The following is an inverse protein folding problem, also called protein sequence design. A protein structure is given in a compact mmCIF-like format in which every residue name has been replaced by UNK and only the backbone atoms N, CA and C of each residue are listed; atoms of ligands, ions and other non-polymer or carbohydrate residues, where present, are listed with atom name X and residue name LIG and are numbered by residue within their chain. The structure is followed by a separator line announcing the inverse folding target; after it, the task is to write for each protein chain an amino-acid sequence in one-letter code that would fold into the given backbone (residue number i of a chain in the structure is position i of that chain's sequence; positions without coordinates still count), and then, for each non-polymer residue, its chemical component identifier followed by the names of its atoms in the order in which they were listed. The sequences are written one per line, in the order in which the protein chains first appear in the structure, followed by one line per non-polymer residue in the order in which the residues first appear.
data_IF_917777033896
#
_entry.id   IF_917777033896
#
_cell.length_a   1.000
_cell.length_b   1.000
_cell.length_c   1.000
_cell.angle_alpha   90.00
_cell.angle_beta   90.00
_cell.angle_gamma   90.00
#
_symmetry.space_group_name_H-M   'P 1'
#
loop_
_entity.id
_entity.type
_entity.pdbx_description
1 polymer ?
#
# COMPACT_ATOMS: atom_id res chain seq x y z
N UNK A 1 17.68 -19.55 -0.43
CA UNK A 1 17.17 -21.07 -1.35
C UNK A 1 17.63 -22.17 -1.01
N UNK A 2 18.16 -22.08 0.51
CA UNK A 2 19.12 -23.38 0.94
C UNK A 2 18.45 -24.66 -0.08
N UNK A 3 19.01 -25.47 -0.73
CA UNK A 3 18.82 -26.78 -1.56
C UNK A 3 17.46 -26.61 -2.36
N UNK A 4 17.32 -25.01 -3.23
CA UNK A 4 16.14 -25.05 -3.71
C UNK A 4 16.58 -24.34 -5.67
N UNK A 5 16.87 -24.74 -6.39
CA UNK A 5 17.10 -24.70 -7.90
C UNK A 5 16.61 -22.70 -8.57
N UNK A 6 15.25 -22.39 -8.52
CA UNK A 6 14.82 -21.42 -8.26
C UNK A 6 13.71 -20.90 -7.46
N UNK A 7 13.38 -19.71 -7.66
CA UNK A 7 11.93 -19.08 -7.02
C UNK A 7 11.97 -17.85 -8.23
N UNK A 8 10.65 -18.17 -8.68
CA UNK A 8 9.54 -17.40 -9.45
C UNK A 8 8.74 -16.30 -8.14
N UNK A 9 9.11 -15.28 -8.61
CA UNK A 9 8.21 -14.01 -7.62
C UNK A 9 7.72 -13.35 -9.20
N UNK A 10 6.11 -13.15 -8.63
CA UNK A 10 5.17 -12.64 -9.25
C UNK A 10 4.89 -11.41 -8.62
N UNK A 11 4.73 -11.11 -7.51
CA UNK A 11 4.25 -10.08 -7.00
C UNK A 11 5.46 -8.83 -7.30
N UNK A 12 4.54 -7.63 -8.13
CA UNK A 12 5.19 -6.45 -8.39
C UNK A 12 5.83 -5.65 -7.29
N UNK A 13 5.29 -5.75 -6.28
CA UNK A 13 5.81 -5.33 -4.89
C UNK A 13 6.92 -5.69 -4.53
N UNK A 14 7.68 -7.29 -4.65
CA UNK A 14 8.64 -7.77 -4.27
C UNK A 14 9.12 -7.19 -5.56
N UNK A 15 9.02 -7.66 -6.70
CA UNK A 15 10.35 -7.46 -7.75
C UNK A 15 10.81 -5.82 -7.77
N UNK A 16 9.60 -4.68 -7.20
CA UNK A 16 9.79 -3.39 -7.53
C UNK A 16 10.93 -3.15 -6.34
N UNK A 17 10.68 -4.17 -5.21
CA UNK A 17 11.79 -3.62 -3.67
C UNK A 17 12.97 -4.37 -4.36
N UNK A 18 13.14 -5.73 -4.68
CA UNK A 18 14.34 -6.44 -5.21
C UNK A 18 15.26 -5.95 -6.18
N UNK A 19 14.69 -5.07 -7.19
CA UNK A 19 14.91 -4.32 -8.28
C UNK A 19 15.75 -3.12 -7.70
N UNK A 20 15.05 -2.49 -6.79
CA UNK A 20 15.01 -1.16 -6.23
C UNK A 20 14.71 -0.28 -7.59
N UNK A 21 13.87 -0.84 -8.42
CA UNK A 21 13.18 0.17 -9.53
C UNK A 21 11.54 0.55 -9.09
N UNK A 22 10.95 2.05 -9.67
CA UNK A 22 9.87 2.11 -9.61
C UNK A 22 9.43 2.88 -11.08
N UNK A 23 8.12 2.57 -11.28
CA UNK A 23 7.34 3.19 -12.22
C UNK A 23 5.80 3.04 -11.79
N UNK A 24 4.87 3.80 -12.81
CA UNK A 24 3.54 4.02 -12.70
C UNK A 24 2.95 3.22 -13.09
N UNK A 25 3.16 1.91 -13.74
CA UNK A 25 1.99 1.38 -14.61
C UNK A 25 0.53 0.89 -14.07
N UNK A 26 0.56 0.85 -12.82
CA UNK A 26 -0.94 0.71 -12.01
C UNK A 26 -0.85 2.40 -11.03
N UNK A 27 -2.00 2.47 -11.06
CA UNK A 27 -2.61 4.00 -10.53
C UNK A 27 -2.15 4.07 -8.91
N UNK A 28 -1.36 4.99 -8.82
CA UNK A 28 -1.06 5.39 -6.79
C UNK A 28 -0.01 4.04 -6.59
N UNK A 29 0.28 3.35 -7.46
CA UNK A 29 1.49 2.43 -7.24
C UNK A 29 2.65 2.63 -8.06
N UNK A 30 3.61 2.89 -6.92
CA UNK A 30 5.24 2.65 -7.41
C UNK A 30 5.80 1.47 -7.87
N UNK A 31 4.68 0.77 -8.93
CA UNK A 31 5.41 -0.60 -9.66
C UNK A 31 4.82 -0.19 -11.52
N UNK A 32 5.92 -1.44 -11.93
CA UNK A 32 5.73 -1.83 -13.32
C UNK A 32 5.44 -3.00 -13.18
N UNK A 33 4.68 -3.54 -14.37
CA UNK A 33 4.27 -5.02 -14.82
C UNK A 33 5.31 -5.63 -15.40
N UNK A 34 5.68 -6.40 -14.42
CA UNK A 34 6.77 -7.71 -14.86
C UNK A 34 7.06 -9.10 -14.23
N UNK A 35 8.00 -9.89 -14.08
CA UNK A 35 8.19 -11.03 -13.69
C UNK A 35 9.05 -11.30 -13.57
N UNK A 36 9.82 -11.97 -12.26
CA UNK A 36 11.08 -11.95 -12.14
C UNK A 36 11.60 -13.58 -11.62
N UNK A 37 12.55 -14.41 -12.57
CA UNK A 37 13.13 -15.55 -12.06
C UNK A 37 14.17 -15.37 -11.33
N UNK A 38 14.42 -16.06 -9.67
CA UNK A 38 15.72 -16.02 -9.36
C UNK A 38 16.36 -17.33 -9.52
N UNK A 39 17.56 -17.79 -10.23
CA UNK A 39 18.27 -19.08 -9.49
C UNK A 39 19.63 -19.05 -8.86
N UNK A 40 20.09 -19.83 -8.73
CA UNK A 40 21.36 -19.86 -7.84
C UNK A 40 22.35 -18.78 -8.18
N UNK A 41 22.46 -18.73 -9.70
CA UNK A 41 24.18 -18.01 -10.39
C UNK A 41 23.31 -17.23 -11.59
N UNK A 42 22.30 -16.88 -11.46
CA UNK A 42 21.30 -15.67 -12.50
C UNK A 42 19.94 -15.33 -12.05
N UNK A 43 19.69 -14.18 -11.91
CA UNK A 43 18.78 -13.23 -12.00
C UNK A 43 17.90 -12.93 -13.37
N UNK A 44 17.06 -13.39 -13.75
CA UNK A 44 16.03 -12.95 -14.67
C UNK A 44 14.47 -11.87 -14.67
N UNK A 45 14.60 -10.65 -15.07
CA UNK A 45 13.78 -9.78 -14.92
C UNK A 45 12.97 -9.66 -16.29
N UNK A 46 11.56 -9.90 -16.52
CA UNK A 46 10.81 -10.12 -17.51
C UNK A 46 9.93 -8.59 -17.54
N UNK A 47 10.39 -8.07 -18.46
CA UNK A 47 9.65 -6.83 -18.55
C UNK A 47 9.51 -6.06 -19.91
N UNK A 48 8.94 -5.07 -20.29
CA UNK A 48 8.88 -4.35 -21.33
C UNK A 48 9.49 -3.64 -21.48
N UNK A 49 10.73 -4.00 -22.98
CA UNK A 49 11.95 -3.80 -22.80
C UNK A 49 12.13 -2.10 -23.14
N UNK A 50 10.52 -1.63 -24.07
CA UNK A 50 10.77 -0.31 -24.43
C UNK A 50 10.19 0.85 -23.38
N UNK A 51 9.94 0.45 -22.18
CA UNK A 51 10.00 1.24 -21.08
C UNK A 51 11.30 1.30 -20.09
N UNK A 52 12.34 0.48 -20.68
CA UNK A 52 13.76 0.75 -19.87
C UNK A 52 14.38 1.88 -21.00
N UNK A 53 14.70 2.74 -20.09
CA UNK A 53 16.08 3.64 -20.39
C UNK A 53 17.41 3.04 -20.27
N UNK A 54 18.39 3.58 -21.09
CA UNK A 54 19.53 2.95 -20.91
C UNK A 54 20.16 2.98 -19.75
N UNK A 55 20.05 4.06 -18.72
CA UNK A 55 20.49 4.04 -17.59
C UNK A 55 19.73 2.79 -16.67
N UNK A 56 18.83 2.80 -16.67
CA UNK A 56 18.01 1.47 -16.37
C UNK A 56 18.54 0.33 -16.60
N UNK A 57 18.85 0.35 -17.98
CA UNK A 57 19.43 -0.96 -18.53
C UNK A 57 20.80 -1.37 -17.92
N UNK A 58 21.76 -0.45 -17.98
CA UNK A 58 22.78 -0.70 -17.65
C UNK A 58 22.75 -1.07 -15.84
N UNK A 59 22.38 -0.19 -15.56
CA UNK A 59 22.05 -0.73 -13.67
C UNK A 59 21.91 -2.18 -13.54
N UNK A 60 20.77 -2.60 -14.39
CA UNK A 60 20.05 -3.99 -14.05
C UNK A 60 21.36 -5.08 -14.53
N UNK A 61 21.75 -4.53 -15.71
CA UNK A 61 23.04 -6.03 -16.30
C UNK A 61 24.15 -5.58 -15.06
N UNK A 62 24.14 -4.72 -14.68
CA UNK A 62 25.61 -4.62 -13.96
C UNK A 62 24.94 -4.82 -12.88
N UNK A 63 24.10 -5.12 -11.98
CA UNK A 63 24.00 -6.02 -10.89
C UNK A 63 23.81 -7.16 -11.37
N UNK A 64 23.99 -7.88 -12.85
CA UNK A 64 24.05 -9.44 -13.35
C UNK A 64 22.35 -9.79 -13.36
N UNK A 65 21.36 -8.56 -13.70
CA UNK A 65 20.00 -9.25 -13.97
C UNK A 65 20.00 -9.34 -15.12
N UNK A 66 19.92 -10.72 -16.09
CA UNK A 66 19.23 -10.99 -17.52
C UNK A 66 18.09 -9.91 -17.48
N UNK A 67 17.85 -9.68 -18.48
CA UNK A 67 16.58 -8.64 -19.44
C UNK A 67 15.62 -9.53 -20.13
N UNK A 68 14.84 -9.64 -20.24
CA UNK A 68 13.52 -10.31 -20.81
C UNK A 68 12.68 -9.66 -21.71
N UNK A 69 12.17 -9.95 -22.76
CA UNK A 69 10.81 -9.46 -23.31
C UNK A 69 9.52 -10.31 -22.33
N UNK A 70 9.00 -9.38 -21.79
CA UNK A 70 7.37 -9.67 -20.75
C UNK A 70 6.91 -10.74 -21.05
N UNK A 71 6.37 -10.74 -22.52
CA UNK A 71 5.75 -12.29 -23.07
C UNK A 71 6.77 -13.24 -23.22
N UNK A 72 7.45 -13.20 -23.18
CA UNK A 72 8.71 -14.59 -22.82
C UNK A 72 8.57 -15.36 -21.70
N UNK A 73 7.28 -14.36 -20.52
CA UNK A 73 7.86 -15.20 -19.34
C UNK A 73 7.00 -16.83 -19.32
N UNK A 74 5.53 -16.69 -19.85
CA UNK A 74 5.58 -18.14 -19.99
C UNK A 74 5.74 -19.43 -20.50
N UNK A 75 6.78 -19.06 -21.57
CA UNK A 75 7.29 -20.00 -22.39
C UNK A 75 8.90 -20.10 -21.69
N UNK A 76 9.58 -19.45 -21.41
CA UNK A 76 11.00 -19.71 -19.98
C UNK A 76 9.79 -20.51 -19.05
N UNK A 77 8.82 -20.42 -18.36
CA UNK A 77 8.32 -21.23 -16.85
C UNK A 77 7.78 -22.61 -17.64
N UNK A 78 7.06 -22.38 -19.00
CA UNK A 78 6.58 -24.15 -19.52
C UNK A 78 7.56 -24.90 -19.92
N UNK A 79 9.21 -23.97 -19.96
CA UNK A 79 10.34 -25.14 -20.32
C UNK A 79 11.10 -25.11 -19.26
N UNK A 80 11.04 -24.56 -17.74
CA UNK A 80 11.60 -25.56 -16.26
C UNK A 80 10.93 -26.83 -16.25
N UNK A 81 12.56 -27.72 -16.34
CA UNK A 81 12.45 -28.81 -16.25
C UNK A 81 13.45 -29.72 -14.84
N UNK A 82 12.68 -30.35 -14.51
CA UNK A 82 13.71 -31.46 -13.46
C UNK A 82 14.13 -30.52 -12.34
N UNK A 83 13.85 -29.65 -11.91
CA UNK A 83 13.78 -28.44 -10.95
C UNK A 83 13.22 -28.18 -9.64
N UNK A 84 13.76 -27.92 -8.28
CA UNK A 84 12.92 -27.78 -7.47
C UNK A 84 12.78 -26.30 -7.08
N UNK A 85 11.45 -25.91 -7.35
CA UNK A 85 10.68 -24.57 -7.56
C UNK A 85 10.01 -23.81 -6.24
N UNK A 86 10.83 -22.61 -6.27
CA UNK A 86 10.09 -22.20 -5.36
C UNK A 86 8.91 -21.07 -5.83
N UNK A 87 7.77 -21.05 -5.03
CA UNK A 87 7.04 -19.85 -5.24
C UNK A 87 6.06 -19.63 -4.04
N UNK A 88 5.47 -18.34 -4.27
CA UNK A 88 4.34 -18.13 -3.29
C UNK A 88 2.94 -18.14 -3.94
N UNK A 89 1.77 -18.79 -3.67
CA UNK A 89 0.85 -19.61 -3.51
C UNK A 89 0.10 -18.45 -4.07
N UNK A 90 0.30 -17.55 -3.00
CA UNK A 90 -0.66 -16.18 -3.24
C UNK A 90 -0.43 -15.08 -4.43
N UNK A 91 0.96 -14.81 -4.88
CA UNK A 91 0.81 -14.48 -5.63
C UNK A 91 0.87 -14.69 -7.66
N UNK A 92 1.35 -16.14 -7.34
CA UNK A 92 1.53 -16.76 -8.56
C UNK A 92 0.10 -17.14 -9.36
N UNK A 93 -0.19 -16.58 -10.68
CA UNK A 93 -1.13 -17.17 -11.13
C UNK A 93 -1.27 -18.72 -11.43
N UNK A 94 -2.59 -18.70 -11.36
CA UNK A 94 -3.01 -20.19 -11.77
C UNK A 94 -2.36 -21.02 -13.30
N UNK A 95 -2.12 -19.96 -14.09
CA UNK A 95 -1.45 -20.33 -15.84
C UNK A 95 -0.07 -20.72 -15.46
N UNK A 96 0.58 -20.10 -14.16
CA UNK A 96 2.13 -20.21 -14.24
C UNK A 96 1.93 -21.42 -13.29
N UNK A 97 1.09 -21.81 -12.23
CA UNK A 97 1.13 -22.73 -11.52
C UNK A 97 0.71 -24.53 -12.37
N UNK A 98 0.24 -24.26 -13.20
CA UNK A 98 -0.86 -25.28 -14.12
C UNK A 98 1.21 -25.61 -15.04
N UNK A 99 1.69 -24.70 -15.36
CA UNK A 99 2.88 -24.91 -16.38
C UNK A 99 3.79 -25.34 -15.60
N UNK A 100 4.26 -25.45 -14.55
CA UNK A 100 5.45 -25.37 -13.31
C UNK A 100 4.68 -27.14 -13.03
N UNK A 101 3.35 -27.42 -12.99
CA UNK A 101 3.18 -28.48 -12.13
C UNK A 101 2.57 -29.69 -13.10
N UNK A 102 2.78 -29.64 -14.48
CA UNK A 102 2.81 -30.22 -15.28
C UNK A 102 3.67 -31.85 -15.58
N UNK A 103 3.24 -33.00 -14.90
CA UNK A 103 4.31 -34.40 -14.77
C UNK A 103 4.68 -34.65 -15.53
N UNK A 104 5.46 -34.35 -17.18
CA UNK A 104 6.02 -34.30 -17.91
C UNK A 104 7.65 -33.56 -17.50
N UNK A 105 7.27 -32.59 -17.03
CA UNK A 105 8.18 -31.31 -16.27
C UNK A 105 9.27 -31.90 -15.36
N UNK A 106 8.73 -32.92 -13.66
CA UNK A 106 9.10 -33.73 -13.26
C UNK A 106 10.01 -32.39 -12.11
N UNK A 107 9.10 -31.68 -12.04
CA UNK A 107 9.57 -30.48 -11.30
C UNK A 107 8.83 -30.85 -9.90
N UNK A 108 9.62 -30.67 -8.69
CA UNK A 108 9.22 -30.32 -7.50
C UNK A 108 9.03 -29.09 -7.04
N UNK A 109 7.48 -28.69 -6.59
CA UNK A 109 7.21 -27.64 -5.98
C UNK A 109 6.93 -27.26 -4.33
N UNK A 110 7.36 -25.85 -3.79
CA UNK A 110 7.32 -25.70 -2.77
C UNK A 110 7.10 -24.22 -2.78
N UNK A 111 5.15 -24.47 -2.13
CA UNK A 111 4.64 -23.52 -2.04
C UNK A 111 5.42 -22.52 -0.17
N UNK A 112 5.19 -21.66 -0.43
CA UNK A 112 6.45 -20.99 0.66
C UNK A 112 6.00 -19.28 0.46
N UNK A 113 5.94 -18.47 1.46
CA UNK A 113 6.07 -17.29 1.68
C UNK A 113 7.29 -16.35 0.89
N UNK A 114 7.24 -16.15 0.45
CA UNK A 114 8.20 -14.77 -0.62
C UNK A 114 9.42 -15.12 0.45
N UNK A 115 10.65 -14.79 0.62
CA UNK A 115 11.78 -14.43 0.88
C UNK A 115 11.68 -13.47 0.76
N UNK A 116 11.67 -12.81 -0.43
CA UNK A 116 11.30 -11.23 -0.89
C UNK A 116 10.64 -10.39 -0.13
N UNK A 117 9.43 -11.06 0.06
CA UNK A 117 8.16 -9.97 0.97
C UNK A 117 8.48 -10.10 2.44
N UNK A 118 9.45 -11.49 3.15
CA UNK A 118 9.95 -11.33 4.27
C UNK A 118 10.82 -10.36 4.71
N UNK A 119 12.25 -10.22 3.68
CA UNK A 119 12.46 -9.15 3.55
C UNK A 119 12.55 -7.74 3.12
N UNK A 120 11.82 -7.51 2.24
CA UNK A 120 10.97 -5.97 2.36
C UNK A 120 10.38 -5.56 3.64
N UNK A 121 9.60 -6.58 4.31
CA UNK A 121 8.89 -6.22 5.88
C UNK A 121 9.96 -5.68 6.85
N UNK A 122 11.04 -6.06 6.27
CA UNK A 122 11.43 -5.61 7.67
C UNK A 122 12.68 -4.24 7.21
N UNK A 123 11.72 -3.12 7.48
CA UNK A 123 12.65 -2.03 7.08
C UNK A 123 13.92 -1.77 7.64
N UNK A 124 15.39 -1.43 6.68
CA UNK A 124 16.17 -1.54 7.17
C UNK A 124 16.46 0.24 7.98
N UNK A 125 17.33 0.84 8.63
CA UNK A 125 17.84 2.09 9.51
C UNK A 125 17.57 3.35 8.39
N UNK A 126 17.99 3.17 7.00
CA UNK A 126 18.20 4.36 6.01
C UNK A 126 16.26 4.66 5.96
N UNK A 127 15.81 3.11 5.35
CA UNK A 127 14.56 3.69 5.12
C UNK A 127 13.58 3.96 6.61
N UNK A 128 13.95 2.88 7.52
CA UNK A 128 13.27 4.06 8.60
C UNK A 128 13.43 5.36 8.79
N UNK A 129 14.74 5.95 8.91
CA UNK A 129 15.08 7.55 9.34
C UNK A 129 13.98 8.20 8.22
N UNK A 130 13.92 7.50 6.34
CA UNK A 130 13.35 8.08 5.51
C UNK A 130 11.52 8.13 5.89
N UNK A 131 11.28 6.82 5.78
CA UNK A 131 9.55 7.31 6.49
C UNK A 131 9.64 8.12 7.36
N UNK A 132 10.40 8.34 8.37
CA UNK A 132 9.97 8.76 9.78
C UNK A 132 9.96 10.26 9.19
N UNK A 133 11.14 10.84 8.44
CA UNK A 133 10.90 12.21 7.49
C UNK A 133 9.82 12.82 6.33
N UNK A 134 9.28 11.64 6.04
CA UNK A 134 8.49 11.73 4.84
C UNK A 134 6.79 11.56 5.91
N UNK A 135 7.05 11.03 7.02
CA UNK A 135 5.32 11.33 7.72
C UNK A 135 5.53 12.52 8.46
N UNK A 136 7.06 13.24 8.83
CA UNK A 136 6.70 14.53 9.15
C UNK A 136 6.45 15.15 8.35
N UNK A 137 6.96 15.54 6.80
CA UNK A 137 6.72 16.17 6.43
C UNK A 137 4.92 16.27 5.22
N UNK A 138 4.87 15.30 5.31
CA UNK A 138 3.23 14.96 4.93
C UNK A 138 2.77 15.36 6.05
N UNK A 139 2.79 15.21 7.29
CA UNK A 139 1.67 15.95 8.42
C UNK A 139 1.51 17.34 8.62
N UNK A 140 2.99 17.85 7.96
CA UNK A 140 2.59 19.33 7.84
C UNK A 140 1.19 20.12 6.86
N UNK A 141 1.41 18.85 5.95
CA UNK A 141 0.44 18.94 5.33
C UNK A 141 -0.98 19.01 5.49
N UNK A 142 -0.80 17.46 6.01
CA UNK A 142 -2.36 16.86 6.91
C UNK A 142 -2.06 18.28 8.16
N UNK A 143 -1.87 19.09 8.35
CA UNK A 143 -2.34 19.98 9.50
C UNK A 143 -2.40 21.32 8.96
N UNK A 144 -1.79 21.77 7.62
CA UNK A 144 -2.24 22.92 7.30
C UNK A 144 -3.46 22.76 6.70
N UNK A 145 -3.99 21.41 6.14
CA UNK A 145 -5.64 21.08 5.56
C UNK A 145 -6.66 20.98 6.27
N UNK A 146 -6.37 20.43 7.52
CA UNK A 146 -6.87 20.82 8.78
C UNK A 146 -7.71 21.90 9.58
N UNK A 147 -6.29 23.12 9.21
CA UNK A 147 -6.50 24.37 9.44
C UNK A 147 -7.40 25.22 8.67
N UNK A 148 -7.14 24.83 7.27
CA UNK A 148 -7.96 25.74 5.80
C UNK A 148 -9.35 25.24 6.40
N UNK A 149 -9.69 23.38 6.28
CA UNK A 149 -10.81 23.08 6.14
C UNK A 149 -11.31 23.85 7.20
N UNK A 150 -11.53 24.25 8.02
CA UNK A 150 -12.09 24.52 9.49
C UNK A 150 -12.22 26.00 9.18
N UNK A 151 -11.01 26.67 9.08
CA UNK A 151 -11.39 28.45 8.30
C UNK A 151 -12.68 28.22 6.91
N UNK A 152 -12.66 27.57 6.14
CA UNK A 152 -13.16 27.49 5.37
C UNK A 152 -15.02 27.17 5.77
N UNK A 153 -15.09 26.53 6.55
CA UNK A 153 -16.14 25.78 7.10
C UNK A 153 -16.68 27.01 8.25
N UNK A 154 -16.03 27.40 8.87
CA UNK A 154 -16.35 29.03 9.81
C UNK A 154 -16.88 30.20 8.79
N UNK A 155 -15.93 30.54 7.98
CA UNK A 155 -16.00 31.35 6.90
C UNK A 155 -17.94 31.11 5.88
N UNK A 156 -18.21 30.41 5.92
CA UNK A 156 -19.50 29.19 4.89
C UNK A 156 -19.21 29.05 3.52
N UNK A 157 -17.61 28.76 3.07
CA UNK A 157 -17.41 28.51 1.93
C UNK A 157 -18.10 27.19 1.43
N UNK A 158 -18.35 27.10 0.46
CA UNK A 158 -19.26 26.33 -0.31
C UNK A 158 -18.35 25.21 -1.16
N UNK A 159 -18.05 24.06 -0.37
CA UNK A 159 -16.85 22.68 -0.57
C UNK A 159 -17.63 21.81 -0.77
N UNK A 160 -17.28 20.76 -1.30
CA UNK A 160 -17.92 19.34 -1.85
C UNK A 160 -16.48 18.56 -0.78
N UNK A 161 -16.70 17.12 -0.85
CA UNK A 161 -15.99 15.97 -0.57
C UNK A 161 -14.74 16.05 -1.58
N UNK A 162 -15.39 16.41 -2.46
CA UNK A 162 -14.18 16.48 -3.81
C UNK A 162 -13.20 17.79 -3.88
N UNK A 163 -14.06 18.67 -3.80
CA UNK A 163 -12.77 20.17 -3.92
C UNK A 163 -12.40 20.16 -2.49
N UNK A 164 -12.84 19.58 -1.78
CA UNK A 164 -11.98 19.48 -0.03
C UNK A 164 -10.54 18.35 -0.44
N UNK A 165 -10.69 17.24 -0.76
CA UNK A 165 -9.39 16.79 -1.51
C UNK A 165 -8.91 17.22 -2.30
N UNK A 166 -9.05 17.55 -3.30
CA UNK A 166 -8.31 18.08 -4.05
C UNK A 166 -7.15 18.84 -3.57
N UNK A 167 -7.98 20.17 -2.45
CA UNK A 167 -6.70 21.09 -1.95
C UNK A 167 -5.73 20.44 -1.20
N UNK A 168 -6.13 19.03 0.06
CA UNK A 168 -5.02 18.10 -0.19
C UNK A 168 -4.30 18.01 -1.10
N UNK A 169 -4.38 17.14 -1.78
CA UNK A 169 -3.62 16.66 -3.12
C UNK A 169 -2.57 17.43 -3.66
N UNK A 170 -3.23 18.36 -4.19
CA UNK A 170 -2.52 19.57 -4.27
C UNK A 170 -1.56 20.22 -3.35
N UNK A 171 -1.92 20.58 -2.12
CA UNK A 171 -0.57 20.53 -1.15
C UNK A 171 0.80 19.38 -1.30
N UNK A 172 0.10 18.31 -1.18
CA UNK A 172 1.05 17.18 -1.43
C UNK A 172 2.03 17.38 -2.82
N UNK A 173 1.26 17.78 -3.78
CA UNK A 173 1.86 17.50 -5.25
C UNK A 173 2.79 19.17 -5.71
N UNK A 174 2.60 19.64 -4.49
CA UNK A 174 3.62 20.67 -4.02
C UNK A 174 5.13 20.37 -3.73
N UNK A 175 5.33 19.21 -2.95
CA UNK A 175 6.37 18.78 -2.42
C UNK A 175 7.60 18.73 -3.08
N UNK A 176 8.95 18.93 -3.39
CA UNK A 176 9.67 18.47 -4.55
C UNK A 176 9.88 17.00 -4.59
N UNK A 177 9.94 16.21 -3.63
CA UNK A 177 10.28 14.39 -3.46
C UNK A 177 8.91 13.58 -3.79
N UNK A 178 7.81 14.82 -4.08
CA UNK A 178 6.68 14.55 -4.56
C UNK A 178 6.25 13.00 -5.91
N UNK A 179 6.38 11.68 -6.20
CA UNK A 179 5.84 11.07 -6.91
C UNK A 179 4.32 10.68 -7.62
N UNK A 180 3.50 10.62 -6.53
CA UNK A 180 1.94 10.30 -6.55
C UNK A 180 1.73 10.13 -5.49
N UNK A 181 0.21 10.15 -5.52
CA UNK A 181 -0.65 10.12 -4.14
C UNK A 181 -0.12 8.26 -4.20
N UNK A 182 -0.29 7.91 -2.76
CA UNK A 182 -0.42 6.49 -2.34
C UNK A 182 -1.13 5.58 -2.74
N UNK A 183 -2.62 6.52 -2.70
CA UNK A 183 -3.92 5.53 -3.26
C UNK A 183 -4.98 7.22 -3.07
N UNK A 184 -5.82 6.83 -3.80
CA UNK A 184 -7.05 7.74 -3.99
C UNK A 184 -7.72 8.54 -3.05
N UNK A 185 -7.60 9.85 -2.97
CA UNK A 185 -7.56 10.35 -1.40
C UNK A 185 -8.96 10.08 -1.52
N UNK A 186 -9.56 9.41 0.05
CA UNK A 186 -10.69 9.36 0.52
C UNK A 186 -11.38 10.44 0.90
N UNK A 187 -12.55 11.30 0.90
CA UNK A 187 -13.23 12.60 1.34
C UNK A 187 -14.26 12.26 1.99
N UNK A 188 -14.63 11.67 3.01
CA UNK A 188 -16.41 11.58 3.15
C UNK A 188 -16.90 12.05 4.28
N UNK A 189 -18.04 13.24 3.91
CA UNK A 189 -19.01 13.66 4.95
C UNK A 189 -20.23 12.89 5.38
N UNK A 190 -20.29 12.45 7.06
CA UNK A 190 -21.44 11.82 7.32
C UNK A 190 -20.80 10.74 6.91
N UNK A 191 -22.67 10.00 6.22
CA UNK A 191 -22.76 8.36 6.13
C UNK A 191 -21.92 8.14 4.85
N UNK A 192 -21.05 9.10 4.20
CA UNK A 192 -19.96 8.77 3.48
C UNK A 192 -18.58 8.43 4.01
N UNK A 193 -18.31 8.91 5.17
CA UNK A 193 -17.29 8.36 6.02
C UNK A 193 -17.64 6.88 5.90
N UNK A 194 -18.47 6.27 6.20
CA UNK A 194 -18.67 4.84 6.55
C UNK A 194 -18.35 3.90 5.11
N UNK A 195 -18.08 4.51 3.93
CA UNK A 195 -17.91 3.65 2.70
C UNK A 195 -16.88 3.53 2.72
N UNK A 196 -16.07 2.29 3.13
CA UNK A 196 -14.68 1.59 2.61
C UNK A 196 -14.37 1.76 1.43
N UNK A 197 -13.10 2.72 1.26
CA UNK A 197 -12.54 3.20 0.35
C UNK A 197 -13.13 4.30 -1.04
N UNK A 198 -14.53 5.13 -0.16
CA UNK A 198 -14.92 5.89 -0.78
C UNK A 198 -14.12 7.41 -1.68
N UNK A 199 -14.52 7.16 -3.13
CA UNK A 199 -14.06 8.04 -3.99
C UNK A 199 -15.14 8.99 -3.94
N UNK A 200 -14.57 10.61 -3.88
CA UNK A 200 -16.02 11.28 -4.16
C UNK A 200 -15.57 11.96 -5.27
N UNK A 201 -16.89 11.49 -6.67
CA UNK A 201 -16.46 12.46 -7.90
C UNK A 201 -17.96 13.98 -7.91
N UNK A 202 -17.09 14.85 -8.70
CA UNK A 202 -17.29 16.09 -9.02
C UNK A 202 -19.19 15.96 -8.91
N UNK A 203 -19.87 14.92 -9.71
CA UNK A 203 -21.39 14.94 -10.01
C UNK A 203 -21.81 14.54 -8.54
N UNK A 204 -21.41 13.39 -7.64
CA UNK A 204 -22.07 13.31 -6.65
C UNK A 204 -21.68 13.36 -5.30
N UNK A 205 -20.10 14.24 -5.07
CA UNK A 205 -20.04 14.45 -4.05
C UNK A 205 -20.71 15.50 -3.25
N UNK A 206 -20.73 15.00 -1.62
CA UNK A 206 -21.69 15.41 -0.62
C UNK A 206 -20.88 17.10 -0.60
N UNK A 207 -21.97 17.99 -0.39
CA UNK A 207 -21.82 19.31 0.46
C UNK A 207 -20.88 19.17 1.99
N UNK A 208 -20.16 19.82 2.20
CA UNK A 208 -19.70 20.11 3.23
C UNK A 208 -20.82 20.67 4.28
N UNK A 209 -21.29 20.73 5.39
CA UNK A 209 -21.76 21.24 6.14
C UNK A 209 -20.97 22.13 7.70
N UNK A 210 -21.06 22.78 8.30
CA UNK A 210 -20.50 23.43 9.32
C UNK A 210 -21.13 22.53 10.76
N UNK A 211 -21.31 21.07 10.49
CA UNK A 211 -21.88 20.09 11.47
C UNK A 211 -21.49 19.20 11.41
N UNK A 212 -21.35 18.17 11.83
CA UNK A 212 -21.44 16.31 11.55
C UNK A 212 -19.45 16.05 11.82
N UNK A 213 -19.17 15.01 11.31
CA UNK A 213 -18.07 14.27 11.46
C UNK A 213 -17.54 14.50 9.95
N UNK A 214 -16.21 14.56 9.63
CA UNK A 214 -15.59 14.60 8.06
C UNK A 214 -14.50 14.01 8.74
N UNK A 215 -14.60 12.76 7.44
CA UNK A 215 -13.04 11.71 7.41
C UNK A 215 -12.66 12.02 6.09
N UNK A 216 -11.23 12.32 6.46
CA UNK A 216 -9.99 12.07 5.34
C UNK A 216 -8.78 11.05 5.53
N UNK A 217 -8.95 10.30 4.33
CA UNK A 217 -7.69 9.12 4.42
C UNK A 217 -7.05 9.43 3.09
N UNK A 218 -5.82 9.63 3.03
CA UNK A 218 -5.08 10.01 1.97
C UNK A 218 -3.52 9.79 2.41
N UNK A 219 -2.71 9.77 1.27
CA UNK A 219 -1.29 9.36 1.22
C UNK A 219 -0.25 9.91 0.12
N UNK A 220 0.52 9.73 0.17
CA UNK A 220 1.53 10.38 -0.68
C UNK A 220 2.63 8.88 -1.14
N UNK A 221 3.26 9.16 -2.33
CA UNK A 221 4.45 8.35 -2.64
C UNK A 221 5.50 9.48 -2.85
N UNK A 222 6.30 9.24 -1.85
CA UNK A 222 7.72 10.40 -2.24
C UNK A 222 8.86 9.59 -2.32
N UNK A 223 9.89 10.43 -3.03
CA UNK A 223 11.31 9.58 -3.43
C UNK A 223 12.16 9.19 -2.24
N UNK A 224 11.63 9.51 -0.93
CA UNK A 224 12.08 8.70 0.48
C UNK A 224 11.10 8.10 1.66
N UNK A 225 10.11 7.89 0.98
CA UNK A 225 9.26 7.05 1.63
C UNK A 225 8.06 6.99 1.31
N UNK A 226 6.84 6.35 2.02
CA UNK A 226 5.37 6.17 1.42
C UNK A 226 4.73 6.75 2.45
N UNK A 227 3.72 7.25 2.83
CA UNK A 227 2.37 7.88 3.93
C UNK A 227 1.00 7.21 3.75
N UNK A 228 0.27 7.11 4.48
CA UNK A 228 -1.36 6.98 4.47
C UNK A 228 -1.78 7.15 5.95
N UNK A 229 -2.30 8.39 6.08
CA UNK A 229 -2.64 8.96 7.68
C UNK A 229 -4.31 9.33 7.36
N UNK A 230 -4.86 8.58 8.29
CA UNK A 230 -6.66 8.82 7.79
C UNK A 230 -6.43 10.06 9.55
N UNK A 231 -7.85 11.22 9.12
CA UNK A 231 -8.20 12.14 10.22
C UNK A 231 -9.88 11.90 10.18
N UNK A 232 -10.25 12.08 11.38
CA UNK A 232 -11.63 12.23 11.19
C UNK A 232 -11.70 13.72 12.07
N UNK A 233 -12.83 14.69 11.67
CA UNK A 233 -12.68 15.79 12.42
C UNK A 233 -14.20 15.89 12.74
N UNK A 234 -14.61 17.24 13.55
CA UNK A 234 -15.84 17.92 13.76
C UNK A 234 -15.63 19.34 12.53
N UNK A 235 -16.71 19.18 12.28
CA UNK A 235 -17.22 20.86 11.00
C UNK A 235 -17.84 21.86 11.97
N UNK A 236 -18.60 21.32 12.91
CA UNK A 236 -19.24 21.86 13.83
C UNK A 236 -19.92 21.03 15.19
N UNK A 237 -21.05 21.31 15.02
CA UNK A 237 -21.92 20.60 15.86
C UNK A 237 -22.06 19.44 15.79
N UNK A 238 -21.69 18.43 16.91
CA UNK A 238 -21.93 16.85 16.65
C UNK A 238 -23.13 16.59 17.84
N UNK A 239 -23.75 15.61 17.21
CA UNK A 239 -24.73 14.33 17.93
C UNK A 239 -24.19 13.59 19.40
N UNK A 240 -24.61 13.21 19.92
CA UNK A 240 -24.19 12.64 21.31
C UNK A 240 -23.92 11.41 20.88
N UNK A 241 -24.59 10.52 19.91
CA UNK A 241 -24.07 9.30 19.41
C UNK A 241 -22.51 9.65 18.38
N UNK A 242 -22.45 10.72 17.44
CA UNK A 242 -21.38 10.82 16.80
C UNK A 242 -20.22 11.40 18.00
N UNK A 243 -20.22 11.42 19.21
CA UNK A 243 -19.52 12.13 20.12
C UNK A 243 -18.66 10.47 20.68
N UNK A 244 -20.06 9.32 21.03
CA UNK A 244 -19.45 8.25 21.54
C UNK A 244 -19.12 7.16 20.61
N UNK A 245 -19.66 7.32 19.56
CA UNK A 245 -18.74 6.16 18.23
C UNK A 245 -17.74 7.04 18.53
N UNK A 246 -16.84 8.20 17.96
CA UNK A 246 -15.88 8.78 17.86
C UNK A 246 -14.79 8.14 19.04
N UNK A 247 -15.61 8.24 20.40
CA UNK A 247 -14.66 8.35 21.59
C UNK A 247 -14.52 6.70 21.37
N UNK A 248 -15.22 5.96 21.53
CA UNK A 248 -15.16 3.82 20.92
C UNK A 248 -14.03 4.11 20.69
N UNK A 249 -14.05 4.38 19.05
CA UNK A 249 -13.46 4.02 18.01
C UNK A 249 -11.59 4.88 18.69
N UNK A 250 -11.37 5.93 19.24
CA UNK A 250 -10.15 6.71 19.67
C UNK A 250 -9.80 5.46 20.67
N UNK A 251 -10.65 5.01 21.75
CA UNK A 251 -10.09 4.01 23.14
C UNK A 251 -9.60 3.15 21.92
N UNK A 252 -10.39 2.33 20.93
CA UNK A 252 -10.02 0.79 20.55
C UNK A 252 -8.69 1.46 19.75
N UNK A 253 -8.13 2.34 19.43
CA UNK A 253 -7.32 2.66 18.50
C UNK A 253 -5.96 2.76 19.68
N UNK A 254 -6.54 3.48 20.66
CA UNK A 254 -5.17 3.59 21.71
C UNK A 254 -5.00 2.54 22.69
N UNK A 255 -5.33 1.40 23.31
CA UNK A 255 -5.83 0.17 23.58
C UNK A 255 -4.66 -0.74 22.35
N UNK A 256 -4.92 -0.66 21.07
CA UNK A 256 -3.76 -1.56 20.13
C UNK A 256 -2.34 -0.70 20.36
N UNK A 257 -2.16 0.57 19.81
CA UNK A 257 -1.40 1.26 20.13
C UNK A 257 -0.72 1.01 21.45
N UNK A 258 -0.73 1.05 22.56
CA UNK A 258 -0.28 0.70 24.27
C UNK A 258 -0.32 -0.96 23.93
N UNK A 259 -0.68 -1.56 23.31
CA UNK A 259 -0.33 -3.26 23.71
C UNK A 259 0.85 -3.69 23.38
N UNK A 260 1.22 -4.07 24.22
CA UNK A 260 2.18 -4.75 24.44
C UNK A 260 2.39 -6.33 23.86
N UNK A 261 2.95 -7.29 23.11
CA UNK A 261 2.80 -8.44 22.58
C UNK A 261 3.66 -8.95 22.30
N UNK A 262 3.72 -10.78 22.76
CA UNK A 262 5.01 -11.46 22.15
C UNK A 262 5.59 -11.44 20.96
N UNK A 263 6.47 -11.07 20.49
CA UNK A 263 7.36 -11.65 19.13
C UNK A 263 7.00 -12.91 18.13
N UNK A 264 6.17 -12.92 17.43
CA UNK A 264 5.63 -13.50 15.97
C UNK A 264 4.32 -13.69 16.10
N UNK A 265 3.21 -12.51 17.43
CA UNK A 265 1.90 -12.41 17.29
C UNK A 265 1.51 -12.13 16.20
N UNK A 266 0.68 -11.99 15.20
CA UNK A 266 0.10 -11.50 13.97
C UNK A 266 -1.20 -10.76 14.50
N UNK A 267 -1.36 -10.27 13.47
CA UNK A 267 -2.14 -8.30 13.28
C UNK A 267 -3.74 -9.03 13.96
N UNK A 268 -4.06 -10.34 13.26
CA UNK A 268 -5.71 -11.45 13.75
C UNK A 268 -5.68 -11.10 15.44
N UNK A 269 -4.31 -11.31 16.29
CA UNK A 269 -4.55 -11.60 17.61
C UNK A 269 -4.58 -10.42 17.94
N UNK A 270 -4.16 -9.05 17.39
CA UNK A 270 -4.23 -8.05 18.09
C UNK A 270 -5.65 -7.11 17.92
N UNK A 271 -6.63 -7.60 16.59
CA UNK A 271 -7.46 -6.87 16.05
C UNK A 271 -8.62 -6.47 17.20
N UNK A 272 -8.48 -7.59 18.02
CA UNK A 272 -9.89 -7.52 18.91
C UNK A 272 -9.60 -6.11 19.69
N UNK A 273 -8.24 -5.61 19.99
CA UNK A 273 -8.00 -4.50 21.24
C UNK A 273 -8.56 -3.16 20.83
N UNK A 274 -8.57 -3.64 18.96
CA UNK A 274 -9.26 -2.24 18.53
C UNK A 274 -10.86 -2.44 18.51
N UNK A 275 -11.26 -3.46 18.32
CA UNK A 275 -12.97 -3.68 18.52
C UNK A 275 -13.41 -3.55 19.75
N UNK A 276 -12.73 -4.15 20.61
CA UNK A 276 -13.57 -4.64 21.86
C UNK A 276 -14.61 -3.67 22.14
N UNK A 277 -13.94 -2.14 22.84
CA UNK A 277 -14.69 -1.18 22.63
C UNK A 277 -15.85 -0.73 22.33
N UNK A 278 -16.05 -1.05 21.15
CA UNK A 278 -17.51 -1.52 20.09
C UNK A 278 -18.42 -2.53 20.37
N UNK A 279 -17.45 -3.81 20.38
CA UNK A 279 -18.47 -4.52 20.71
C UNK A 279 -19.35 -4.53 22.20
N UNK A 280 -18.95 -3.54 22.99
CA UNK A 280 -19.07 -3.51 24.52
C UNK A 280 -20.70 -2.57 24.61
N UNK A 281 -20.21 -1.96 23.21
CA UNK A 281 -21.98 -1.27 23.20
C UNK A 281 -22.40 -1.82 21.84
N UNK A 282 -22.34 -3.42 21.32
CA UNK A 282 -22.95 -3.90 19.95
C UNK A 282 -22.48 -3.31 18.76
N UNK A 283 -21.67 -2.41 18.60
CA UNK A 283 -21.16 -2.14 17.47
C UNK A 283 -19.77 -2.46 16.86
N UNK A 284 -19.95 -2.84 15.73
CA UNK A 284 -18.44 -3.43 14.76
C UNK A 284 -17.70 -2.28 13.73
N UNK A 285 -17.15 -2.74 12.65
CA UNK A 285 -17.02 -1.91 11.75
C UNK A 285 -16.30 -3.33 10.71
N UNK A 286 -16.89 -3.27 9.52
CA UNK A 286 -16.64 -4.54 8.72
C UNK A 286 -15.00 -4.62 7.82
N UNK A 287 -14.18 -3.78 8.01
CA UNK A 287 -12.62 -3.81 7.08
C UNK A 287 -11.71 -3.83 7.89
N UNK A 288 -10.49 -4.10 7.65
CA UNK A 288 -9.47 -4.44 8.57
C UNK A 288 -9.15 -3.47 9.54
N UNK A 289 -8.48 -3.93 10.35
CA UNK A 289 -8.11 -2.72 11.63
C UNK A 289 -7.08 -1.61 10.97
N UNK A 290 -6.21 -2.09 9.91
CA UNK A 290 -4.85 -1.66 9.33
C UNK A 290 -3.89 -2.26 9.02
N UNK A 291 -2.62 -1.77 8.35
CA UNK A 291 -2.13 -2.46 7.82
C UNK A 291 -0.73 -2.07 7.62
N UNK A 292 0.40 -2.32 7.36
CA UNK A 292 1.89 -1.70 7.29
C UNK A 292 1.77 -1.07 5.37
N UNK A 293 2.73 -0.26 5.88
CA UNK A 293 3.47 0.72 4.64
C UNK A 293 4.63 0.55 4.20
N UNK A 294 4.99 0.24 3.13
CA UNK A 294 5.86 0.01 2.23
C UNK A 294 6.63 1.30 1.88
N UNK A 295 8.16 0.76 1.78
CA UNK A 295 8.63 1.66 2.03
C UNK A 295 8.67 2.17 0.25
N UNK A 296 8.51 3.41 -0.18
CA UNK A 296 8.31 3.37 -1.61
C UNK A 296 7.55 2.56 -2.55
N UNK A 297 6.60 2.09 -2.05
CA UNK A 297 6.33 0.54 -2.60
C UNK A 297 4.37 1.06 -1.80
N UNK A 298 4.16 -0.31 -2.29
CA UNK A 298 2.18 -0.25 -1.94
C UNK A 298 2.30 0.14 -0.38
N UNK A 299 0.70 0.43 -0.58
CA UNK A 299 -0.10 1.15 1.12
C UNK A 299 -0.33 -0.52 1.51
#
# INVERSE_FOLDING_TARGET
MKGRDLLIVSSLSDIAWLTNLRAFDIKCNPLFLSYFILESDKATLFIQEEALSDEVRTYLVGNGIDIKPYDSFDECVAGIKNKQIMFDEADVSYKTFISISKKENANKLYSVLSPVTYLKNIKNDVEVSNMKKSHIRDGVYMAKYMYWIKQQMKNGANLTEKTASDYLDNLRRGDELFLDLSFPTISGYAENGAIVHYEAEYETAKKLEAKGLYLFDSGATYKDGTTDVTRTISLGENTHEEKLHYTLVTIGMLRLLNTTFKRGAIGVSLDIKAREALWEHGLDYNHGTGHGVGFVNTV
#
